data_IF_819220747878
#
_entry.id   IF_819220747878
#
_cell.length_a   1.000
_cell.length_b   1.000
_cell.length_c   1.000
_cell.angle_alpha   90.00
_cell.angle_beta   90.00
_cell.angle_gamma   90.00
#
_symmetry.space_group_name_H-M   'P 1'
#
loop_
_entity.id
_entity.type
_entity.pdbx_description
1 polymer ?
#
# COMPACT_ATOMS: atom_id res chain seq x y z
N UNK A 1 -13.61 11.04 0.52
CA UNK A 1 -12.14 10.17 0.01
C UNK A 1 -12.39 9.02 0.60
N UNK A 2 -12.23 7.57 -0.28
CA UNK A 2 -12.75 5.91 -0.22
C UNK A 2 -11.72 5.70 0.44
N UNK A 3 -11.68 5.20 1.97
CA UNK A 3 -10.87 4.35 2.85
C UNK A 3 -10.36 3.15 2.00
N UNK A 4 -8.81 2.69 2.33
CA UNK A 4 -8.80 1.40 1.86
C UNK A 4 -7.20 0.93 2.85
N UNK A 5 -7.56 -0.44 2.30
CA UNK A 5 -6.50 -1.38 3.24
C UNK A 5 -5.52 -1.79 2.15
N UNK A 6 -4.80 -2.20 1.87
CA UNK A 6 -4.00 -2.71 1.10
C UNK A 6 -3.07 -3.81 1.42
N UNK A 7 -3.17 -4.87 1.24
CA UNK A 7 -2.10 -6.32 1.49
C UNK A 7 -1.81 -6.55 0.58
N UNK A 8 -0.05 -6.22 0.46
CA UNK A 8 0.72 -7.17 -0.41
C UNK A 8 1.13 -8.58 -0.11
N UNK A 9 0.92 -9.50 -0.57
CA UNK A 9 1.55 -10.46 -0.39
C UNK A 9 3.18 -10.86 -1.38
N UNK A 10 4.08 -11.17 -1.01
CA UNK A 10 5.31 -11.81 -1.68
C UNK A 10 5.34 -13.11 -2.41
N UNK A 11 5.52 -13.14 -3.71
CA UNK A 11 5.42 -13.84 -4.55
C UNK A 11 6.66 -14.95 -4.86
N UNK A 12 7.87 -13.96 -4.56
CA UNK A 12 9.05 -14.63 -4.64
C UNK A 12 9.98 -14.75 -3.59
N UNK A 13 11.06 -15.72 -3.67
CA UNK A 13 11.66 -15.59 -1.72
C UNK A 13 12.41 -13.74 -1.64
N UNK A 14 12.43 -14.43 -0.26
CA UNK A 14 12.85 -12.62 0.42
C UNK A 14 13.94 -11.78 -0.07
N UNK A 15 15.13 -13.09 -0.92
CA UNK A 15 16.64 -12.25 -1.74
C UNK A 15 15.98 -11.47 -2.72
N UNK A 16 15.03 -12.12 -3.33
CA UNK A 16 14.32 -11.34 -4.85
C UNK A 16 13.78 -10.37 -4.49
N UNK A 17 12.74 -10.40 -3.64
CA UNK A 17 12.06 -9.15 -3.04
C UNK A 17 13.29 -7.50 -2.65
N UNK A 18 13.75 -8.31 -1.94
CA UNK A 18 14.91 -7.31 -1.42
C UNK A 18 15.39 -6.49 -2.52
N UNK A 19 15.51 -6.85 -3.63
CA UNK A 19 16.57 -6.34 -4.74
C UNK A 19 15.20 -5.16 -5.55
N UNK A 20 14.42 -5.07 -5.03
CA UNK A 20 13.11 -3.86 -5.24
C UNK A 20 13.29 -3.18 -4.13
N UNK A 21 13.80 -3.26 -2.64
CA UNK A 21 12.94 -2.62 -1.37
C UNK A 21 13.47 -1.35 -2.20
N UNK A 22 14.40 -0.72 -2.53
CA UNK A 22 14.71 0.77 -2.84
C UNK A 22 13.78 0.98 -3.81
N UNK A 23 13.62 0.73 -4.47
CA UNK A 23 12.59 1.18 -5.97
C UNK A 23 11.16 1.50 -5.04
N UNK A 24 10.71 0.39 -4.70
CA UNK A 24 9.76 0.24 -3.87
C UNK A 24 9.58 1.23 -3.07
N UNK A 25 10.70 1.85 -1.96
CA UNK A 25 10.22 2.64 -1.27
C UNK A 25 10.27 3.65 -1.87
N UNK A 26 10.96 4.02 -2.60
CA UNK A 26 10.53 5.97 -3.39
C UNK A 26 9.58 5.75 -4.05
N UNK A 27 9.24 5.03 -4.51
CA UNK A 27 7.74 5.04 -5.42
C UNK A 27 6.68 5.14 -3.93
N UNK A 28 6.63 4.25 -3.12
CA UNK A 28 5.40 5.03 -1.82
C UNK A 28 5.80 6.64 -1.54
N UNK A 29 7.06 6.76 -1.68
CA UNK A 29 7.41 7.97 -1.19
C UNK A 29 6.54 9.08 -1.90
N UNK A 30 6.10 8.91 -2.85
CA UNK A 30 5.54 9.63 -3.91
C UNK A 30 3.84 9.72 -3.27
N UNK A 31 3.95 8.32 -2.92
CA UNK A 31 2.18 8.25 -2.30
C UNK A 31 1.70 9.12 -1.09
N UNK A 32 2.77 9.03 -0.51
CA UNK A 32 2.86 9.95 1.02
C UNK A 32 2.89 11.57 0.49
N UNK A 33 3.68 12.10 -0.23
CA UNK A 33 3.75 13.33 -0.96
C UNK A 33 2.26 13.58 -1.84
N UNK A 34 1.26 12.74 -2.48
CA UNK A 34 0.26 12.84 -2.73
C UNK A 34 -0.75 12.70 -1.99
N UNK A 35 -0.49 12.25 -0.34
CA UNK A 35 -1.30 12.10 0.87
C UNK A 35 -2.08 10.67 -0.16
N UNK A 36 -2.09 10.15 -0.69
CA UNK A 36 -2.43 8.73 -1.07
C UNK A 36 -2.37 7.74 0.06
N UNK A 37 -1.30 7.62 0.76
CA UNK A 37 -0.79 6.53 1.81
C UNK A 37 -1.30 7.88 3.17
N UNK A 38 -1.50 6.48 4.07
CA UNK A 38 -0.70 7.50 5.66
C UNK A 38 0.08 6.64 5.99
N UNK A 39 0.02 5.28 6.34
CA UNK A 39 1.03 4.96 6.68
C UNK A 39 1.64 3.50 5.38
N UNK A 40 2.59 2.53 5.54
CA UNK A 40 3.06 1.21 5.24
C UNK A 40 4.25 0.76 5.83
N UNK A 41 4.29 -0.74 5.73
CA UNK A 41 5.21 -1.03 6.60
C UNK A 41 5.24 -3.26 6.24
N UNK A 42 6.08 -3.78 6.15
CA UNK A 42 6.09 -4.87 6.20
C UNK A 42 5.00 -5.57 7.36
N UNK A 43 4.70 -6.76 7.02
CA UNK A 43 4.04 -7.67 7.87
C UNK A 43 5.14 -8.35 8.77
N UNK A 44 4.65 -8.82 10.20
CA UNK A 44 5.49 -9.73 11.07
C UNK A 44 5.13 -11.03 11.10
N UNK A 45 5.64 -12.08 10.62
CA UNK A 45 6.72 -12.15 9.90
C UNK A 45 6.37 -11.42 8.56
N UNK A 46 7.66 -11.49 8.00
CA UNK A 46 8.19 -10.19 6.55
C UNK A 46 7.47 -11.41 5.67
N UNK A 47 6.37 -11.65 5.51
CA UNK A 47 5.48 -12.61 4.30
C UNK A 47 4.71 -11.55 3.19
N UNK A 48 4.91 -9.99 3.22
CA UNK A 48 4.53 -9.16 2.03
C UNK A 48 4.36 -7.65 3.27
N UNK A 49 3.44 -7.03 2.96
CA UNK A 49 3.02 -5.47 3.40
C UNK A 49 2.14 -4.94 3.79
N UNK A 50 1.57 -4.04 4.63
CA UNK A 50 0.21 -3.33 4.28
C UNK A 50 0.19 -1.90 3.86
N UNK A 51 -0.28 -1.21 3.39
CA UNK A 51 -0.72 0.47 3.51
C UNK A 51 -2.17 0.64 3.71
N UNK A 52 -1.72 1.69 4.71
CA UNK A 52 -3.25 2.42 5.07
C UNK A 52 -3.26 3.50 4.00
N UNK A 53 -4.33 3.84 3.00
CA UNK A 53 -4.88 4.25 2.10
C UNK A 53 -5.92 5.01 1.97
N UNK A 54 -5.88 6.22 0.97
CA UNK A 54 -7.39 6.80 0.24
C UNK A 54 -7.03 7.07 -1.09
N UNK A 55 -8.22 7.03 -1.79
CA UNK A 55 -8.27 7.71 -2.75
C UNK A 55 -9.89 8.13 -2.95
N UNK A 56 -10.23 8.39 -4.00
CA UNK A 56 -11.41 9.12 -4.60
C UNK A 56 -12.02 8.32 -5.07
N UNK A 57 -11.42 7.18 -5.59
CA UNK A 57 -11.98 5.60 -6.48
C UNK A 57 -11.04 4.37 -6.32
N UNK A 58 -11.70 2.96 -6.11
CA UNK A 58 -10.93 1.84 -6.47
C UNK A 58 -9.87 1.91 -7.68
N UNK A 59 -10.42 2.83 -8.95
CA UNK A 59 -9.65 2.50 -9.99
C UNK A 59 -8.12 3.51 -9.55
N UNK A 60 -8.12 4.47 -8.85
CA UNK A 60 -7.57 5.93 -8.35
C UNK A 60 -6.72 4.69 -7.59
N UNK A 61 -6.89 3.61 -6.84
CA UNK A 61 -5.98 3.06 -5.53
C UNK A 61 -5.70 1.87 -6.76
N UNK A 62 -5.97 1.14 -7.41
CA UNK A 62 -5.59 -0.16 -8.07
C UNK A 62 -4.60 0.43 -8.86
N UNK A 63 -4.55 1.72 -9.76
CA UNK A 63 -3.55 2.25 -10.71
C UNK A 63 -2.38 2.49 -9.69
N UNK A 64 -2.64 3.79 -8.63
CA UNK A 64 -1.05 3.01 -7.31
C UNK A 64 -0.94 2.17 -7.31
N UNK A 65 -1.35 0.92 -6.97
CA UNK A 65 -0.78 -0.64 -6.42
C UNK A 65 0.27 -1.07 -7.86
N UNK A 66 -0.66 -0.73 -9.36
CA UNK A 66 -0.23 -1.45 -10.05
C UNK A 66 1.13 -0.43 -11.23
N UNK A 67 1.65 0.29 -10.37
CA UNK A 67 3.18 1.27 -10.63
C UNK A 67 4.15 0.98 -9.68
N UNK A 68 3.77 0.32 -8.72
CA UNK A 68 4.82 -0.46 -7.76
C UNK A 68 5.78 -0.99 -8.31
N UNK A 69 7.18 -0.97 -7.97
CA UNK A 69 8.28 -1.82 -8.69
C UNK A 69 8.08 -3.40 -8.31
N UNK A 70 7.36 -3.44 -6.96
CA UNK A 70 7.24 -4.61 -6.48
C UNK A 70 6.06 -5.54 -7.63
N UNK A 71 4.81 -5.15 -8.18
CA UNK A 71 4.04 -5.26 -8.71
C UNK A 71 4.81 -5.71 -10.14
N UNK A 72 5.20 -4.58 -10.65
CA UNK A 72 5.83 -4.63 -12.20
C UNK A 72 7.01 -5.65 -12.07
N UNK A 73 7.63 -5.84 -11.36
CA UNK A 73 8.37 -7.18 -11.02
C UNK A 73 8.26 -8.23 -11.24
N UNK A 74 7.02 -8.70 -10.81
CA UNK A 74 6.32 -9.57 -10.33
C UNK A 74 6.39 -10.29 -8.52
N UNK A 75 7.12 -9.67 -7.89
CA UNK A 75 7.71 -10.00 -6.52
C UNK A 75 6.34 -10.02 -5.33
N UNK A 76 5.12 -9.13 -6.15
CA UNK A 76 4.10 -9.36 -4.57
C UNK A 76 3.26 -9.32 -5.77
N UNK A 77 1.91 -9.39 -5.15
CA UNK A 77 0.83 -9.24 -5.52
C UNK A 77 -0.38 -8.21 -4.42
N UNK A 78 -1.54 -7.88 -5.12
CA UNK A 78 -2.08 -6.89 -4.27
C UNK A 78 -3.24 -7.08 -3.63
N UNK A 79 -4.03 -7.16 -2.41
CA UNK A 79 -5.65 -7.42 -2.20
C UNK A 79 -6.06 -5.96 -1.67
N UNK A 80 -6.73 -5.50 -2.59
CA UNK A 80 -7.20 -4.06 -2.19
C UNK A 80 -8.27 -4.57 -1.34
N UNK A 81 -8.62 -4.04 -0.33
CA UNK A 81 -9.94 -3.92 0.67
C UNK A 81 -10.49 -2.74 0.74
N UNK A 82 -11.46 -2.10 0.23
CA UNK A 82 -12.42 -0.69 0.04
C UNK A 82 -13.45 -1.06 1.91
N UNK A 83 -12.77 0.20 2.52
CA UNK A 83 -13.65 -0.27 4.50
C UNK A 83 -14.62 1.30 4.45
N UNK A 84 -15.22 1.23 5.33
CA UNK A 84 -15.94 2.65 5.89
C UNK A 84 -15.63 2.57 7.22
N UNK A 85 -14.49 3.08 7.61
CA UNK A 85 -14.27 3.45 9.40
C UNK A 85 -15.76 4.31 10.00
N UNK A 86 -16.39 3.67 10.56
CA UNK A 86 -17.40 4.36 11.61
C UNK A 86 -17.12 4.94 12.79
N UNK A 87 -15.89 3.88 13.06
CA UNK A 87 -15.59 4.48 14.56
C UNK A 87 -14.16 4.67 14.78
N UNK A 88 -13.36 6.00 15.08
CA UNK A 88 -12.27 5.45 15.02
C UNK A 88 -12.13 6.88 16.06
N UNK A 89 -10.46 7.06 16.78
CA UNK A 89 -10.45 8.46 17.37
C UNK A 89 -10.45 9.47 16.53
N UNK A 90 -10.20 10.64 17.48
CA UNK A 90 -10.18 11.91 16.71
C UNK A 90 -9.53 11.93 16.10
N UNK A 91 -8.07 12.04 16.33
CA UNK A 91 -6.60 11.93 15.81
C UNK A 91 -6.88 11.78 14.14
N UNK A 92 -8.05 10.99 13.52
CA UNK A 92 -7.83 9.75 12.79
C UNK A 92 -8.66 10.66 11.73
N UNK A 93 -9.41 11.64 12.22
CA UNK A 93 -10.52 12.54 11.41
C UNK A 93 -9.82 13.17 10.18
N UNK A 94 -8.39 13.66 10.21
CA UNK A 94 -7.71 14.56 9.16
C UNK A 94 -7.42 13.49 7.77
N UNK A 95 -7.62 11.96 8.33
CA UNK A 95 -7.23 11.10 7.04
C UNK A 95 -8.47 10.75 6.47
N UNK A 96 -10.30 11.45 6.70
CA UNK A 96 -10.89 10.64 6.28
C UNK A 96 -11.64 11.69 4.77
#
# INVERSE_FOLDING_TARGET
MKQFIVVLRYLTPIETVDQYVTAHREYLSKGFEQKILLASGPQEPRTGGIFIARAKSRNEIESFCHQDPFYNNGVAEYQILEWNPVKFQKEFEFWL
#
